data_IF_155039266674
#
_entry.id   IF_155039266674
#
_cell.length_a   1.000
_cell.length_b   1.000
_cell.length_c   1.000
_cell.angle_alpha   90.00
_cell.angle_beta   90.00
_cell.angle_gamma   90.00
#
_symmetry.space_group_name_H-M   'P 1'
#
loop_
_entity.id
_entity.type
_entity.pdbx_description
1 polymer ?
#
# COMPACT_ATOMS: atom_id res chain seq x y z
N UNK A 1 12.12 11.33 -2.93
CA UNK A 1 11.19 10.53 -3.40
C UNK A 1 11.08 9.93 -2.13
N UNK A 2 10.26 9.32 -1.40
CA UNK A 2 10.47 8.32 -0.17
C UNK A 2 10.07 7.18 -0.72
N UNK A 3 10.82 6.06 -0.79
CA UNK A 3 10.91 4.32 -1.23
C UNK A 3 11.53 3.97 -0.25
N UNK A 4 10.54 2.28 -0.32
CA UNK A 4 10.88 1.72 1.08
C UNK A 4 10.27 0.16 0.01
N UNK A 5 11.02 -0.80 0.83
CA UNK A 5 10.56 -2.47 0.58
C UNK A 5 10.49 -3.12 1.97
N UNK A 6 8.91 -3.72 1.93
CA UNK A 6 8.69 -4.32 3.15
C UNK A 6 8.50 -6.11 2.61
N UNK A 7 9.16 -6.94 3.10
CA UNK A 7 9.25 -8.36 3.16
C UNK A 7 8.02 -9.04 3.94
N UNK A 8 7.42 -9.35 3.83
CA UNK A 8 5.93 -9.94 4.69
C UNK A 8 6.17 -10.96 5.03
N UNK A 9 7.25 -11.98 4.60
CA UNK A 9 7.45 -13.50 4.81
C UNK A 9 7.62 -13.37 6.46
N UNK A 10 8.13 -12.70 7.10
CA UNK A 10 8.61 -13.24 8.48
C UNK A 10 7.97 -11.47 9.49
N UNK A 11 6.90 -10.99 9.48
CA UNK A 11 6.21 -10.17 10.47
C UNK A 11 5.52 -10.67 10.95
N UNK A 12 5.46 -10.10 12.49
CA UNK A 12 4.91 -10.01 13.53
C UNK A 12 3.51 -10.14 13.15
N UNK A 13 3.05 -9.18 12.65
CA UNK A 13 1.86 -8.72 12.02
C UNK A 13 1.00 -9.22 11.00
N UNK A 14 1.71 -10.12 10.67
CA UNK A 14 1.27 -10.79 8.96
C UNK A 14 -0.21 -11.00 8.67
N UNK A 15 -1.30 -11.22 9.34
CA UNK A 15 -2.54 -11.60 9.50
C UNK A 15 -2.62 -9.80 9.01
N UNK A 16 -2.45 -8.66 9.99
CA UNK A 16 -3.27 -7.64 9.80
C UNK A 16 -2.02 -7.33 8.12
N UNK A 17 -0.93 -7.68 7.83
CA UNK A 17 -0.58 -7.06 6.27
C UNK A 17 -1.24 -7.53 4.98
N UNK A 18 -1.54 -8.76 5.65
CA UNK A 18 -2.57 -9.67 4.19
C UNK A 18 -3.98 -8.84 4.71
N UNK A 19 -4.44 -8.57 5.71
CA UNK A 19 -5.53 -7.91 5.60
C UNK A 19 -5.48 -6.69 4.77
N UNK A 20 -4.21 -5.47 5.01
CA UNK A 20 -4.24 -4.36 3.90
C UNK A 20 -3.83 -4.63 2.88
N UNK A 21 -2.93 -5.75 2.18
CA UNK A 21 -2.83 -5.75 0.70
C UNK A 21 -4.03 -5.78 0.07
N UNK A 22 -4.79 -7.16 0.80
CA UNK A 22 -6.46 -7.56 0.24
C UNK A 22 -7.19 -6.12 -0.04
N UNK A 23 -6.66 -5.57 0.49
CA UNK A 23 -8.07 -4.07 1.36
C UNK A 23 -7.67 -3.44 -0.15
N UNK A 24 -6.11 -3.42 -0.51
CA UNK A 24 -5.69 -2.32 -1.58
C UNK A 24 -5.97 -3.13 -3.12
N UNK A 25 -5.72 -4.08 -3.26
CA UNK A 25 -6.02 -5.01 -4.17
C UNK A 25 -7.81 -5.06 -4.50
N UNK A 26 -8.68 -4.60 -3.67
CA UNK A 26 -10.08 -4.77 -4.08
C UNK A 26 -10.18 -2.69 -4.57
N UNK A 27 -8.93 -1.95 -4.47
CA UNK A 27 -9.08 -0.47 -4.53
C UNK A 27 -9.98 -0.05 -4.15
N UNK A 28 -10.41 -0.50 -2.65
CA UNK A 28 -11.06 0.32 -0.92
C UNK A 28 -10.18 1.25 -0.55
N UNK A 29 -9.69 2.41 -1.40
CA UNK A 29 -8.89 3.46 -1.16
C UNK A 29 -9.98 4.37 -0.95
N UNK A 30 -10.39 4.91 0.06
CA UNK A 30 -11.22 5.75 0.38
C UNK A 30 -11.61 6.48 -0.60
N UNK A 31 -13.33 7.08 -0.58
CA UNK A 31 -14.26 7.68 -1.57
C UNK A 31 -13.60 9.09 -2.15
N UNK A 32 -12.37 9.62 -1.67
CA UNK A 32 -11.77 10.74 -2.11
C UNK A 32 -12.28 11.47 -3.27
N UNK A 33 -12.84 12.55 -3.75
CA UNK A 33 -12.47 12.93 -5.15
C UNK A 33 -11.17 13.12 -5.54
N UNK A 34 -10.41 12.59 -6.75
CA UNK A 34 -9.32 13.19 -7.33
C UNK A 34 -8.96 14.61 -7.40
N UNK A 35 -8.07 15.47 -6.69
CA UNK A 35 -7.75 16.41 -6.76
C UNK A 35 -6.32 16.15 -7.73
N UNK A 36 -5.64 17.11 -8.05
CA UNK A 36 -4.69 17.54 -9.20
C UNK A 36 -3.34 17.48 -8.65
N UNK A 37 -3.52 18.32 -7.61
CA UNK A 37 -2.09 18.46 -6.46
C UNK A 37 -1.40 18.04 -5.03
N UNK A 38 -1.80 16.78 -5.28
CA UNK A 38 -1.65 16.04 -4.15
C UNK A 38 -0.24 14.60 -4.28
N UNK A 39 0.29 14.47 -3.21
CA UNK A 39 1.19 13.35 -3.45
C UNK A 39 0.43 11.93 -3.61
N UNK A 40 0.78 11.21 -5.03
CA UNK A 40 0.22 10.37 -5.33
C UNK A 40 1.44 9.06 -4.94
N UNK A 41 1.43 8.08 -4.31
CA UNK A 41 2.16 6.73 -3.47
C UNK A 41 2.04 5.79 -5.00
N UNK A 42 3.07 5.18 -5.99
CA UNK A 42 2.95 4.03 -6.74
C UNK A 42 3.08 3.08 -6.03
N UNK A 43 2.14 2.30 -5.49
CA UNK A 43 2.18 1.05 -4.46
C UNK A 43 3.15 -0.39 -5.57
N UNK A 44 3.79 -0.96 -5.31
CA UNK A 44 4.32 -2.71 -6.01
C UNK A 44 3.90 -3.38 -5.10
N UNK A 45 2.57 -4.57 -5.26
CA UNK A 45 2.79 -5.92 -4.42
C UNK A 45 3.29 -6.59 -5.36
N UNK A 46 3.87 -7.62 -4.77
CA UNK A 46 4.21 -8.81 -5.06
C UNK A 46 3.83 -10.21 -4.35
N UNK A 47 2.80 -11.10 -4.87
CA UNK A 47 2.86 -12.24 -4.03
C UNK A 47 3.81 -13.45 -3.57
N UNK A 48 5.02 -12.96 -4.60
CA UNK A 48 6.61 -13.76 -4.36
C UNK A 48 7.51 -13.09 -4.97
N UNK A 49 8.53 -13.32 -4.46
CA UNK A 49 10.01 -13.00 -4.94
C UNK A 49 10.19 -13.52 -6.96
N UNK A 50 10.05 -12.07 -7.77
CA UNK A 50 10.00 -12.56 -9.36
C UNK A 50 8.37 -12.64 -9.67
N UNK A 51 7.46 -12.74 -8.95
CA UNK A 51 6.08 -12.26 -9.53
C UNK A 51 5.49 -11.06 -10.07
N UNK A 52 4.65 -11.51 -10.91
CA UNK A 52 4.54 -10.22 -11.59
C UNK A 52 3.43 -8.77 -10.47
N UNK A 53 4.11 -7.85 -10.57
CA UNK A 53 3.63 -6.87 -10.08
C UNK A 53 2.38 -6.18 -10.11
N UNK A 54 1.50 -5.89 -8.77
CA UNK A 54 0.28 -5.00 -9.09
C UNK A 54 0.65 -4.15 -8.19
N UNK A 55 0.34 -3.19 -9.64
CA UNK A 55 0.77 -1.42 -9.55
C UNK A 55 -0.25 -0.85 -9.22
N UNK A 56 -0.46 0.12 -8.03
CA UNK A 56 -1.69 0.57 -7.64
C UNK A 56 -0.91 1.65 -7.20
N UNK A 57 -2.20 2.80 -7.84
CA UNK A 57 -1.39 4.45 -7.71
C UNK A 57 -2.80 4.77 -6.43
N UNK A 58 -2.06 5.32 -5.34
CA UNK A 58 -2.62 5.75 -4.41
C UNK A 58 -2.55 7.41 -3.90
N UNK A 59 -3.81 7.73 -4.24
CA UNK A 59 -3.70 9.47 -3.62
C UNK A 59 -3.43 9.13 -1.82
N UNK A 60 -2.75 10.44 -1.29
CA UNK A 60 -3.01 10.62 -0.23
C UNK A 60 -4.17 10.66 0.58
N UNK A 61 -5.52 10.98 -0.04
CA UNK A 61 -6.59 11.47 0.27
C UNK A 61 -7.57 10.28 0.60
N UNK A 62 -7.25 9.35 -0.53
CA UNK A 62 -7.84 8.19 -0.76
C UNK A 62 -7.50 6.91 0.42
N UNK A 63 -6.29 7.45 1.55
CA UNK A 63 -5.82 6.68 2.06
C UNK A 63 -7.18 6.34 3.84
N UNK A 64 -7.33 4.81 3.45
CA UNK A 64 -8.17 4.60 4.54
C UNK A 64 -7.13 4.24 5.81
N UNK A 65 -7.61 4.20 7.08
CA UNK A 65 -7.07 3.73 8.12
C UNK A 65 -5.67 2.51 8.01
N UNK A 66 -6.06 1.59 7.40
CA UNK A 66 -4.75 0.29 6.90
C UNK A 66 -3.97 0.92 5.97
N UNK A 67 -4.15 1.30 4.84
CA UNK A 67 -3.05 1.64 3.51
C UNK A 67 -2.16 2.41 4.36
N UNK A 68 -2.89 3.70 5.16
CA UNK A 68 -1.94 5.07 6.14
C UNK A 68 -0.85 3.79 6.72
N UNK A 69 -1.60 3.08 7.42
CA UNK A 69 -0.40 2.42 8.33
C UNK A 69 0.47 1.21 7.49
N UNK A 70 0.16 0.81 6.75
CA UNK A 70 0.66 -0.02 5.86
C UNK A 70 1.85 0.92 4.74
N UNK A 71 1.23 2.11 4.23
CA UNK A 71 2.52 2.58 4.10
C UNK A 71 3.18 3.37 5.14
N UNK A 72 3.33 4.54 6.32
CA UNK A 72 3.92 4.48 6.95
C UNK A 72 4.79 3.12 7.57
N UNK A 73 4.65 1.62 7.46
CA UNK A 73 5.80 0.97 7.74
C UNK A 73 6.71 0.15 6.44
N UNK A 74 6.00 0.53 5.20
CA UNK A 74 7.00 0.49 3.73
C UNK A 74 7.90 1.70 3.92
N UNK A 75 7.23 2.69 4.45
CA UNK A 75 8.67 3.68 4.00
C UNK A 75 9.59 4.33 5.57
N UNK A 76 9.21 3.49 6.42
CA UNK A 76 9.93 3.35 7.28
C UNK A 76 11.27 1.68 7.69
N UNK A 77 10.63 1.58 6.61
CA UNK A 77 11.42 0.22 6.81
C UNK A 77 12.65 0.31 5.82
#
# INVERSE_FOLDING_TARGET
>A
MAHGELDTAFQPDGARLEAAVRALDQARLGSGLPQPDRFVYRVEVRDAPGAVATHLTVAEQDLDQTTAWLLGRVLQS
#
